data_IF_122325220039
#
_entry.id   IF_122325220039
#
_cell.length_a   1.000
_cell.length_b   1.000
_cell.length_c   1.000
_cell.angle_alpha   90.00
_cell.angle_beta   90.00
_cell.angle_gamma   90.00
#
_symmetry.space_group_name_H-M   'P 1'
#
loop_
_entity.id
_entity.type
_entity.pdbx_description
1 polymer ?
#
# COMPACT_ATOMS: atom_id res chain seq x y z
N UNK A 1 6.63 -3.36 1.81
CA UNK A 1 5.31 -4.23 1.24
C UNK A 1 5.43 -5.27 1.05
N UNK A 2 4.21 -6.34 1.97
CA UNK A 2 4.39 -7.90 1.91
C UNK A 2 3.13 -8.20 1.46
N UNK A 3 3.21 -9.33 0.51
CA UNK A 3 1.90 -9.81 0.17
C UNK A 3 1.60 -11.28 0.90
N UNK A 4 1.06 -11.30 2.08
CA UNK A 4 0.47 -12.59 2.65
C UNK A 4 -0.74 -13.58 2.12
N UNK A 5 -0.66 -14.59 1.68
CA UNK A 5 -1.62 -15.55 1.36
C UNK A 5 -2.05 -15.99 1.79
N UNK A 6 -3.07 -16.55 2.06
CA UNK A 6 -3.55 -18.00 3.03
C UNK A 6 -4.81 -18.89 1.89
N UNK A 7 -5.90 -19.40 2.21
CA UNK A 7 -6.87 -20.37 1.34
C UNK A 7 -7.76 -19.20 1.31
N UNK A 8 -7.93 -18.57 1.75
CA UNK A 8 -9.28 -17.70 1.69
C UNK A 8 -8.91 -16.32 1.90
N UNK A 9 -7.61 -15.90 1.46
CA UNK A 9 -7.63 -14.39 1.67
C UNK A 9 -6.33 -13.68 1.06
N UNK A 10 -6.05 -12.33 0.38
CA UNK A 10 -4.79 -12.03 0.30
C UNK A 10 -4.64 -10.60 1.37
N UNK A 11 -4.31 -10.45 1.78
CA UNK A 11 -3.51 -9.33 2.43
C UNK A 11 -2.36 -8.64 2.37
N UNK A 12 -2.49 -7.64 2.12
CA UNK A 12 -1.24 -6.39 2.01
C UNK A 12 -0.82 -5.76 3.39
N UNK A 13 0.79 -6.12 3.34
CA UNK A 13 1.33 -5.49 4.87
C UNK A 13 2.11 -4.48 4.09
N UNK A 14 1.69 -3.69 4.62
CA UNK A 14 2.55 -1.85 4.09
C UNK A 14 1.79 -1.86 2.34
N UNK A 15 2.31 -0.48 2.00
CA UNK A 15 2.14 0.13 0.79
C UNK A 15 2.83 1.20 0.40
N UNK A 16 4.31 1.27 0.81
CA UNK A 16 5.00 2.33 0.79
C UNK A 16 5.60 2.65 -0.50
N UNK A 17 6.18 4.27 -1.06
CA UNK A 17 6.53 4.49 -1.88
C UNK A 17 8.29 4.26 -1.35
N UNK A 18 8.68 3.55 -2.55
CA UNK A 18 10.67 3.22 -3.46
C UNK A 18 10.96 4.76 -3.43
N UNK A 19 11.93 4.87 -2.83
CA UNK A 19 13.00 6.39 -2.71
C UNK A 19 13.87 6.54 -3.27
N UNK A 20 14.38 5.39 -4.63
CA UNK A 20 15.46 5.21 -5.28
C UNK A 20 15.79 6.56 -6.28
N UNK A 21 16.72 5.94 -7.28
CA UNK A 21 17.18 6.83 -8.24
C UNK A 21 15.33 7.06 -9.14
N UNK A 22 15.28 8.38 -9.81
CA UNK A 22 13.99 8.64 -10.26
C UNK A 22 13.19 7.56 -11.22
N UNK A 23 14.17 6.93 -12.18
CA UNK A 23 13.74 6.36 -12.70
C UNK A 23 13.07 5.04 -12.56
N UNK A 24 13.88 4.20 -11.40
CA UNK A 24 13.52 3.12 -10.66
C UNK A 24 12.52 3.10 -9.89
N UNK A 25 12.69 4.59 -8.61
CA UNK A 25 11.24 5.06 -8.19
C UNK A 25 9.87 5.01 -9.12
N UNK A 26 9.91 5.51 -10.30
CA UNK A 26 8.67 5.55 -11.40
C UNK A 26 8.29 4.02 -11.40
N UNK A 27 9.11 3.33 -12.14
CA UNK A 27 8.85 1.76 -12.41
C UNK A 27 8.13 1.18 -10.98
N UNK A 28 9.15 0.71 -10.35
CA UNK A 28 8.43 0.42 -8.82
C UNK A 28 7.01 0.74 -8.07
N UNK A 29 6.89 1.86 -7.89
CA UNK A 29 5.99 2.60 -8.00
C UNK A 29 4.68 2.53 -8.51
N UNK A 30 5.02 2.32 -9.58
CA UNK A 30 3.84 1.82 -10.23
C UNK A 30 3.22 0.85 -11.06
N UNK A 31 4.04 -0.37 -10.63
CA UNK A 31 3.69 -1.79 -11.19
C UNK A 31 3.91 -2.55 -10.12
N UNK A 32 2.93 -3.11 -9.84
CA UNK A 32 2.13 -4.15 -8.38
C UNK A 32 3.05 -5.32 -9.12
N UNK A 33 3.25 -6.18 -8.16
CA UNK A 33 3.96 -7.80 -9.11
C UNK A 33 2.28 -8.28 -8.71
N UNK A 34 1.39 -7.99 -8.44
CA UNK A 34 -0.02 -8.81 -8.01
C UNK A 34 -1.41 -7.36 -8.90
N UNK A 35 -2.33 -8.29 -9.24
CA UNK A 35 -3.63 -7.40 -9.45
C UNK A 35 -4.28 -6.51 -8.30
N UNK A 36 -4.01 -4.78 -8.07
CA UNK A 36 -4.36 -4.55 -6.98
C UNK A 36 -6.01 -5.12 -6.55
N UNK A 37 -6.62 -4.93 -7.65
CA UNK A 37 -8.20 -5.72 -7.41
C UNK A 37 -8.31 -7.15 -6.68
N UNK A 38 -7.63 -7.79 -6.98
CA UNK A 38 -6.92 -9.27 -6.12
C UNK A 38 -6.73 -8.83 -4.76
N UNK A 39 -6.84 -7.86 -3.93
CA UNK A 39 -6.07 -7.68 -2.34
C UNK A 39 -7.38 -7.75 -1.76
N UNK A 40 -7.89 -8.12 -0.47
CA UNK A 40 -9.35 -8.16 0.10
C UNK A 40 -8.56 -7.05 1.09
N UNK A 41 -7.58 -7.17 1.82
CA UNK A 41 -7.24 -5.26 2.63
C UNK A 41 -5.72 -5.45 2.82
N UNK A 42 -5.70 -4.43 3.40
CA UNK A 42 -4.29 -3.51 3.79
C UNK A 42 -4.23 -3.23 5.51
N UNK A 43 -3.22 -3.77 5.73
CA UNK A 43 -2.45 -3.39 7.16
C UNK A 43 -1.53 -2.62 6.92
N UNK A 44 -1.45 -1.16 7.38
CA UNK A 44 -0.74 -0.20 7.80
C UNK A 44 -0.07 -0.10 9.07
N UNK A 45 1.11 -0.66 9.20
CA UNK A 45 1.45 -0.53 10.38
C UNK A 45 2.24 0.88 11.12
N UNK A 46 2.78 1.90 10.02
CA UNK A 46 2.37 3.16 10.73
C UNK A 46 2.34 3.73 9.30
N UNK A 47 2.51 5.07 10.06
CA UNK A 47 1.84 6.77 8.74
C UNK A 47 3.13 6.99 7.82
N UNK A 48 4.71 6.40 8.20
CA UNK A 48 5.89 6.89 6.85
C UNK A 48 5.28 6.83 6.11
N UNK A 49 5.77 7.45 4.54
CA UNK A 49 5.76 7.87 3.43
C UNK A 49 6.61 6.33 2.65
N UNK A 50 7.39 5.51 2.72
CA UNK A 50 7.87 4.15 2.79
C UNK A 50 7.07 3.01 3.18
N UNK A 51 5.83 3.38 4.10
CA UNK A 51 5.51 2.31 4.41
C UNK A 51 3.77 2.80 4.05
N UNK A 52 3.17 4.16 4.18
CA UNK A 52 1.68 4.08 3.49
C UNK A 52 1.53 5.25 1.89
N UNK A 53 2.94 5.65 1.03
CA UNK A 53 3.02 6.29 0.27
C UNK A 53 2.48 6.24 -1.04
N UNK A 54 2.47 4.29 -1.24
CA UNK A 54 1.70 4.16 -2.83
C UNK A 54 0.27 3.74 -2.39
N UNK A 55 -0.05 3.53 -1.55
CA UNK A 55 -1.73 3.32 -1.36
C UNK A 55 -2.42 4.38 -2.38
N UNK A 56 -2.36 5.67 -2.40
CA UNK A 56 -3.08 6.48 -3.57
C UNK A 56 -2.99 5.25 -5.32
N UNK A 57 -1.91 4.76 -5.40
CA UNK A 57 -1.50 4.05 -6.90
C UNK A 57 -2.68 2.84 -6.97
N UNK A 58 -1.95 1.90 -5.18
CA UNK A 58 -3.44 0.93 -4.91
C UNK A 58 -4.57 1.19 -5.48
N UNK A 59 -4.90 2.16 -4.84
CA UNK A 59 -6.18 2.33 -4.98
C UNK A 59 -6.97 2.86 -6.67
N UNK A 60 -6.19 3.58 -7.36
CA UNK A 60 -5.77 4.24 -8.26
C UNK A 60 -6.16 3.08 -9.28
N UNK A 61 -5.75 2.07 -9.17
CA UNK A 61 -4.90 0.71 -10.13
C UNK A 61 -6.08 -0.35 -9.52
N UNK A 62 -7.09 0.00 -8.77
CA UNK A 62 -8.62 -0.91 -8.71
C UNK A 62 -8.89 -1.59 -7.40
N UNK A 63 -7.52 -1.03 -6.22
CA UNK A 63 -8.40 -2.22 -4.99
C UNK A 63 -9.23 -1.08 -4.61
N UNK A 64 -10.09 -1.97 -3.74
CA UNK A 64 -11.10 -1.30 -2.84
C UNK A 64 -11.64 -2.01 -1.64
N UNK A 65 -10.93 -2.63 -1.14
CA UNK A 65 -10.55 -3.18 0.13
C UNK A 65 -10.47 -2.25 1.55
N UNK A 66 -10.61 -2.95 2.73
CA UNK A 66 -10.34 -1.95 3.62
C UNK A 66 -8.96 -1.64 4.40
N UNK A 67 -8.09 -0.32 4.34
CA UNK A 67 -7.44 0.18 4.98
C UNK A 67 -7.67 -0.72 6.12
N UNK A 68 -6.54 -1.19 7.06
CA UNK A 68 -6.80 -0.88 8.58
C UNK A 68 -5.30 -0.45 9.03
N UNK A 69 -5.71 0.16 10.01
CA UNK A 69 -4.41 1.08 11.48
C UNK A 69 -4.72 1.36 12.18
N UNK A 70 -4.01 2.16 13.52
CA UNK A 70 -4.52 2.50 14.44
C UNK A 70 -5.25 4.28 14.32
N UNK A 71 -5.89 4.56 14.66
CA UNK A 71 -6.48 6.28 14.76
C UNK A 71 -5.15 6.98 14.64
N UNK A 72 -4.02 6.63 15.26
CA UNK A 72 -2.92 8.06 15.30
C UNK A 72 -2.41 7.78 13.93
N UNK A 73 -2.29 6.37 13.48
CA UNK A 73 -1.97 6.41 11.92
C UNK A 73 -2.67 6.84 11.12
N UNK A 74 -3.81 6.30 11.43
CA UNK A 74 -4.63 6.99 10.12
C UNK A 74 -4.19 8.72 10.02
N UNK A 75 -4.25 9.32 11.45
CA UNK A 75 -4.53 10.94 11.29
C UNK A 75 -3.67 11.30 10.67
N UNK A 76 -2.41 10.42 10.64
CA UNK A 76 -1.04 11.06 10.15
C UNK A 76 -0.87 10.72 8.86
N UNK A 77 -1.28 9.60 8.56
CA UNK A 77 -1.38 8.96 6.85
C UNK A 77 -2.09 10.60 5.74
N UNK A 78 -3.58 11.28 6.39
CA UNK A 78 -4.38 11.87 6.08
C UNK A 78 -3.67 12.93 5.75
N UNK A 79 -2.73 13.29 6.43
CA UNK A 79 -1.92 14.52 6.16
C UNK A 79 -0.34 14.35 5.45
N UNK A 80 -0.38 13.00 5.03
CA UNK A 80 1.30 12.50 4.19
C UNK A 80 0.69 12.39 2.72
N UNK A 81 -0.94 11.84 2.61
CA UNK A 81 -1.27 11.34 1.34
C UNK A 81 -2.18 12.36 0.79
#
# INVERSE_FOLDING_TARGET
MHLVETGDAHLLLDCGLFQGRRADARRVNSEFPFPPSSIDAVLLSHAHLDHCGNLPTLVQQGFRGKILCTPATRDLAALIL
#
